data_IF_588745957577
#
_entry.id   IF_588745957577
#
_cell.length_a   1.000
_cell.length_b   1.000
_cell.length_c   1.000
_cell.angle_alpha   90.00
_cell.angle_beta   90.00
_cell.angle_gamma   90.00
#
_symmetry.space_group_name_H-M   'P 1'
#
loop_
_entity.id
_entity.type
_entity.pdbx_description
1 polymer ?
#
# COMPACT_ATOMS: atom_id res chain seq x y z
N UNK A 1 70.38 38.71 14.86
CA UNK A 1 70.34 37.41 15.81
C UNK A 1 69.14 36.48 16.22
N UNK A 2 69.51 35.44 15.95
CA UNK A 2 68.07 34.31 15.99
C UNK A 2 66.98 34.28 15.42
N UNK A 3 66.05 34.24 14.18
CA UNK A 3 65.27 33.90 14.14
C UNK A 3 64.45 32.67 14.86
N UNK A 4 63.01 33.02 15.21
CA UNK A 4 62.15 31.88 15.61
C UNK A 4 61.40 31.49 14.77
N UNK A 5 61.37 30.11 14.14
CA UNK A 5 60.70 29.77 12.41
C UNK A 5 59.31 29.06 13.29
N UNK A 6 57.87 29.70 12.55
CA UNK A 6 56.54 29.71 12.93
C UNK A 6 56.25 28.31 12.60
N UNK A 7 57.00 27.16 12.46
CA UNK A 7 56.11 26.31 12.54
C UNK A 7 55.06 25.60 13.38
N UNK A 8 54.09 26.11 13.30
CA UNK A 8 52.77 26.47 13.46
C UNK A 8 52.34 24.75 12.91
N UNK A 9 52.13 23.76 13.33
CA UNK A 9 51.34 22.57 12.45
C UNK A 9 49.68 23.01 12.41
N UNK A 10 49.75 23.45 11.05
CA UNK A 10 48.21 23.50 10.78
C UNK A 10 47.82 22.05 10.53
N UNK A 11 46.95 21.55 11.90
CA UNK A 11 46.36 20.54 11.95
C UNK A 11 44.72 21.18 11.19
N UNK A 12 44.58 20.56 10.07
CA UNK A 12 43.13 20.70 9.21
C UNK A 12 42.39 19.93 9.69
N UNK A 13 41.25 19.86 10.51
CA UNK A 13 40.06 19.04 10.77
C UNK A 13 39.32 19.16 9.84
N UNK A 14 39.42 18.43 9.11
CA UNK A 14 38.09 17.87 7.74
C UNK A 14 36.80 17.12 8.68
N UNK A 15 36.23 18.12 9.16
CA UNK A 15 34.86 17.53 9.87
C UNK A 15 34.09 17.23 8.21
N UNK A 16 33.83 15.99 8.29
CA UNK A 16 32.77 15.05 7.31
C UNK A 16 31.37 15.15 8.01
N UNK A 17 30.80 16.64 7.68
CA UNK A 17 29.46 16.33 8.40
C UNK A 17 29.12 15.49 7.45
N UNK A 18 28.49 14.37 8.19
CA UNK A 18 27.15 13.39 7.30
C UNK A 18 25.62 14.08 7.48
N UNK A 19 25.44 14.45 6.66
CA UNK A 19 24.34 14.96 6.58
C UNK A 19 23.38 13.73 6.20
N UNK A 20 22.52 13.76 6.76
CA UNK A 20 21.11 12.20 7.41
C UNK A 20 20.10 12.73 6.33
N UNK A 21 20.12 12.97 5.11
CA UNK A 21 18.62 13.48 4.48
C UNK A 21 17.54 12.67 4.64
N UNK A 22 16.94 13.07 6.05
CA UNK A 22 15.62 12.91 5.84
C UNK A 22 14.94 12.66 4.63
N UNK A 23 14.76 11.94 4.21
CA UNK A 23 13.37 11.50 2.85
C UNK A 23 12.07 11.40 3.07
N UNK A 24 11.58 12.34 3.18
CA UNK A 24 10.05 12.62 3.77
C UNK A 24 9.73 11.74 2.19
N UNK A 25 8.86 10.86 2.18
CA UNK A 25 7.90 10.23 1.33
C UNK A 25 7.15 11.48 0.60
N UNK A 26 7.70 11.34 -0.96
CA UNK A 26 6.99 12.93 -1.86
C UNK A 26 6.10 12.77 -1.55
N UNK A 27 4.84 13.62 -2.19
CA UNK A 27 3.38 12.85 -2.31
C UNK A 27 3.18 13.40 -4.17
N UNK A 28 3.30 12.62 -4.44
CA UNK A 28 2.79 12.59 -6.39
C UNK A 28 1.52 12.15 -6.41
N UNK A 29 0.72 13.08 -6.95
CA UNK A 29 -0.56 13.50 -6.99
C UNK A 29 -0.77 13.12 -9.01
N UNK A 30 -1.62 12.27 -9.04
CA UNK A 30 -2.61 11.96 -10.73
C UNK A 30 -3.04 13.95 -11.08
N UNK A 31 -3.40 13.55 -12.67
CA UNK A 31 -3.82 14.72 -13.29
C UNK A 31 -5.11 14.16 -13.41
N UNK A 32 -6.12 15.09 -13.34
CA UNK A 32 -7.41 14.54 -13.33
C UNK A 32 -8.06 14.11 -14.59
N UNK A 33 -7.08 13.95 -15.85
CA UNK A 33 -7.41 13.50 -16.94
C UNK A 33 -6.80 11.75 -16.79
N UNK A 34 -5.85 11.65 -16.02
CA UNK A 34 -5.30 10.26 -15.99
C UNK A 34 -4.23 9.67 -16.64
N UNK A 35 -3.83 8.71 -16.85
CA UNK A 35 -3.35 8.18 -17.90
C UNK A 35 -2.41 6.93 -17.11
N UNK A 36 -1.10 6.89 -17.69
CA UNK A 36 -0.40 5.04 -17.49
C UNK A 36 0.80 6.00 -16.63
N UNK A 37 0.92 4.85 -15.56
CA UNK A 37 1.56 5.06 -14.52
C UNK A 37 2.89 5.28 -14.85
N UNK A 38 3.63 4.92 -15.82
CA UNK A 38 4.89 5.53 -16.19
C UNK A 38 5.24 7.02 -17.13
N UNK A 39 4.03 6.92 -17.49
CA UNK A 39 4.01 8.60 -18.12
C UNK A 39 3.74 9.17 -17.15
N UNK A 40 5.03 10.42 -17.20
CA UNK A 40 5.33 11.79 -16.63
C UNK A 40 3.88 12.31 -16.64
N UNK A 41 3.22 12.59 -17.87
CA UNK A 41 1.90 13.38 -18.52
C UNK A 41 0.80 12.83 -17.47
N UNK A 42 0.94 11.64 -16.76
CA UNK A 42 -0.48 11.26 -16.06
C UNK A 42 -0.25 11.83 -14.00
N UNK A 43 1.26 12.23 -14.25
CA UNK A 43 1.26 13.40 -12.78
C UNK A 43 1.51 14.56 -12.82
N UNK A 44 1.14 15.10 -11.32
CA UNK A 44 1.57 16.41 -11.52
C UNK A 44 2.89 16.96 -11.41
N UNK A 45 3.57 17.47 -12.08
CA UNK A 45 5.15 17.92 -11.73
C UNK A 45 6.04 16.81 -13.24
N UNK A 46 5.09 16.58 -13.52
CA UNK A 46 5.88 15.49 -14.43
C UNK A 46 6.60 13.83 -14.31
N UNK A 47 6.64 13.79 -13.13
CA UNK A 47 7.08 12.67 -12.54
C UNK A 47 6.22 11.73 -11.81
N UNK A 48 6.63 9.96 -12.71
CA UNK A 48 6.19 9.38 -12.31
C UNK A 48 6.08 8.88 -10.83
N UNK A 49 5.65 8.12 -9.95
CA UNK A 49 5.86 7.32 -8.62
C UNK A 49 6.89 6.80 -8.31
N UNK A 50 7.83 6.51 -7.34
CA UNK A 50 8.73 5.85 -7.05
C UNK A 50 8.39 4.74 -5.85
N UNK A 51 8.72 3.65 -5.39
CA UNK A 51 8.69 2.72 -4.08
C UNK A 51 8.72 3.31 -3.11
N UNK A 52 9.28 4.69 -2.66
CA UNK A 52 9.45 6.08 -1.40
C UNK A 52 8.50 6.83 -1.62
N UNK A 53 7.48 6.94 -2.91
CA UNK A 53 6.67 8.16 -2.47
C UNK A 53 5.07 7.85 -2.32
N UNK A 54 4.54 8.84 -2.03
CA UNK A 54 2.80 9.05 -1.36
C UNK A 54 1.88 9.34 -2.44
N UNK A 55 1.07 8.53 -2.52
CA UNK A 55 0.34 8.58 -4.18
C UNK A 55 -1.09 9.03 -3.81
N UNK A 56 -1.55 10.11 -4.61
CA UNK A 56 -3.00 10.36 -5.01
C UNK A 56 -3.58 10.32 -5.80
N UNK A 57 -4.43 9.83 -5.67
CA UNK A 57 -5.26 9.11 -7.35
C UNK A 57 -6.32 10.06 -7.47
N UNK A 58 -6.36 11.68 -8.67
CA UNK A 58 -7.47 12.08 -8.78
C UNK A 58 -8.32 11.27 -10.23
N UNK A 59 -7.87 10.51 -11.08
CA UNK A 59 -8.27 10.99 -12.27
C UNK A 59 -8.35 9.12 -12.45
N UNK A 60 -8.31 8.54 -13.53
CA UNK A 60 -8.08 7.53 -14.53
C UNK A 60 -6.60 7.07 -14.43
N UNK A 61 -5.85 6.20 -13.59
CA UNK A 61 -4.59 5.92 -13.13
C UNK A 61 -4.60 3.53 -13.97
N UNK A 62 -4.11 3.86 -15.17
CA UNK A 62 -3.65 2.43 -15.65
C UNK A 62 -2.08 2.16 -15.56
N UNK A 63 -1.82 0.78 -14.64
CA UNK A 63 -0.69 0.17 -14.38
C UNK A 63 -0.03 -0.22 -15.99
N UNK A 64 0.46 0.28 -16.68
CA UNK A 64 0.63 -0.37 -17.85
C UNK A 64 2.05 -1.08 -18.12
N UNK A 65 3.36 -1.23 -16.56
CA UNK A 65 4.35 -2.10 -15.90
C UNK A 65 3.79 -2.17 -14.39
N UNK A 66 4.63 -3.52 -14.01
CA UNK A 66 4.72 -3.43 -12.36
C UNK A 66 5.40 -2.38 -11.77
N UNK A 67 4.95 -2.20 -10.57
CA UNK A 67 5.48 -1.39 -9.71
C UNK A 67 4.83 -0.89 -8.18
N UNK A 68 5.37 -0.04 -8.13
CA UNK A 68 4.94 0.07 -6.27
C UNK A 68 5.34 1.88 -5.97
N UNK A 69 4.54 1.74 -4.67
CA UNK A 69 4.47 3.19 -4.06
C UNK A 69 4.63 2.99 -2.53
N UNK A 70 4.77 3.64 -2.09
CA UNK A 70 5.11 4.18 -0.23
C UNK A 70 3.05 3.85 -0.10
N UNK A 71 2.62 5.09 -0.24
CA UNK A 71 0.84 4.91 0.54
C UNK A 71 0.37 5.31 -0.87
N UNK A 72 -0.77 5.06 -0.65
CA UNK A 72 -1.65 5.49 -1.73
C UNK A 72 -2.83 5.78 -1.47
N UNK A 73 -3.51 6.58 -1.78
CA UNK A 73 -4.84 7.05 -1.40
C UNK A 73 -5.60 7.37 -2.61
N UNK A 74 -6.89 6.52 -3.02
CA UNK A 74 -8.17 6.84 -4.66
C UNK A 74 -9.26 7.57 -3.98
N UNK A 75 -8.83 8.89 -4.52
CA UNK A 75 -9.65 10.01 -4.37
C UNK A 75 -11.30 9.55 -4.44
N UNK A 76 -12.38 10.13 -4.38
CA UNK A 76 -13.81 9.94 -4.90
C UNK A 76 -14.03 9.48 -6.37
N UNK A 77 -13.10 10.43 -7.06
CA UNK A 77 -13.04 10.53 -8.45
C UNK A 77 -12.17 9.33 -9.18
N UNK A 78 -11.31 9.22 -8.48
CA UNK A 78 -9.85 8.33 -8.85
C UNK A 78 -10.08 7.01 -9.42
N UNK A 79 -9.40 6.28 -10.26
CA UNK A 79 -9.59 5.02 -10.64
C UNK A 79 -8.30 3.89 -10.60
N UNK A 80 -8.07 3.08 -9.63
CA UNK A 80 -6.96 2.27 -10.56
C UNK A 80 -6.88 0.98 -10.91
N UNK A 81 -6.74 1.09 -12.07
CA UNK A 81 -6.62 -0.39 -12.91
C UNK A 81 -5.20 -1.07 -13.39
N UNK A 82 -5.31 -1.95 -13.91
CA UNK A 82 -4.38 -2.54 -14.81
C UNK A 82 -4.72 -1.87 -16.21
N UNK A 83 -3.77 -1.98 -17.14
CA UNK A 83 -3.55 -1.73 -18.35
C UNK A 83 -4.59 -2.67 -19.10
N UNK A 84 -5.31 -2.42 -20.51
CA UNK A 84 -6.17 -3.05 -20.78
C UNK A 84 -5.54 -4.10 -21.68
N UNK A 85 -5.75 -5.45 -21.48
CA UNK A 85 -4.84 -6.99 -22.09
C UNK A 85 -3.35 -6.79 -21.06
N UNK A 86 -3.49 -6.30 -20.23
CA UNK A 86 -2.05 -6.73 -19.15
C UNK A 86 -2.45 -7.21 -17.68
N UNK A 87 -1.88 -8.54 -17.26
CA UNK A 87 -1.56 -8.51 -15.82
C UNK A 87 -0.66 -7.55 -15.27
N UNK A 88 -1.11 -7.20 -14.26
CA UNK A 88 -0.32 -6.30 -13.81
C UNK A 88 -0.26 -6.31 -11.96
N UNK A 89 1.00 -6.32 -11.08
CA UNK A 89 1.05 -5.77 -10.05
C UNK A 89 1.40 -4.91 -9.27
N UNK A 90 0.74 -4.15 -8.44
CA UNK A 90 1.63 -2.92 -7.87
C UNK A 90 1.66 -3.25 -6.45
N UNK A 91 2.92 -3.33 -5.96
CA UNK A 91 3.56 -3.39 -4.83
C UNK A 91 3.02 -2.28 -3.88
N UNK A 92 2.35 -1.41 -2.38
CA UNK A 92 2.10 -0.82 -1.46
C UNK A 92 2.81 -1.13 -0.33
N UNK A 93 4.20 -0.70 -0.45
CA UNK A 93 5.17 -0.97 1.32
C UNK A 93 4.39 -0.05 2.27
N UNK A 94 3.08 0.52 2.24
CA UNK A 94 2.72 1.00 3.32
C UNK A 94 1.15 1.13 3.04
N UNK A 95 0.47 1.72 3.90
CA UNK A 95 -0.76 1.88 3.75
C UNK A 95 -1.94 2.12 2.26
N UNK A 96 -2.99 1.96 2.50
CA UNK A 96 -3.49 2.15 0.97
C UNK A 96 -4.85 2.27 1.95
N UNK A 97 -5.70 3.56 1.24
CA UNK A 97 -7.11 4.10 1.38
C UNK A 97 -7.90 4.48 0.48
N UNK A 98 -8.94 3.74 0.09
CA UNK A 98 -9.69 3.86 -0.92
C UNK A 98 -11.08 4.23 -0.87
N UNK A 99 -11.24 5.58 -1.90
CA UNK A 99 -12.67 6.36 -1.68
C UNK A 99 -13.47 5.94 -2.76
N UNK A 100 -12.03 5.46 -3.88
CA UNK A 100 -12.57 5.78 -5.63
C UNK A 100 -12.76 4.00 -6.16
N UNK A 101 -12.65 4.10 -6.92
CA UNK A 101 -12.52 2.56 -7.36
C UNK A 101 -11.16 2.00 -7.97
N UNK A 102 -10.75 0.85 -7.07
CA UNK A 102 -10.01 -0.34 -7.44
C UNK A 102 -10.74 -0.92 -8.08
N UNK A 103 -9.90 -1.64 -9.59
CA UNK A 103 -11.12 -2.83 -10.11
C UNK A 103 -9.93 -3.26 -11.46
N UNK A 104 -10.09 -4.20 -11.93
CA UNK A 104 -9.48 -4.86 -12.96
C UNK A 104 -9.94 -3.83 -13.84
N UNK A 105 -9.23 -3.84 -14.94
CA UNK A 105 -9.87 -3.69 -16.57
C UNK A 105 -10.36 -5.04 -17.40
N UNK A 106 -9.38 -6.06 -18.14
CA UNK A 106 -9.68 -7.08 -18.81
C UNK A 106 -9.24 -8.26 -18.37
N UNK A 107 -7.54 -8.18 -18.22
CA UNK A 107 -6.99 -9.28 -17.26
C UNK A 107 -6.64 -8.56 -15.84
N UNK A 108 -5.81 -9.79 -14.72
CA UNK A 108 -5.98 -9.30 -13.34
C UNK A 108 -5.12 -8.24 -12.83
N UNK A 109 -5.89 -7.60 -12.35
CA UNK A 109 -5.32 -6.64 -11.26
C UNK A 109 -4.62 -7.21 -10.08
N UNK A 110 -3.20 -7.29 -9.56
CA UNK A 110 -2.78 -7.33 -8.69
C UNK A 110 -2.38 -6.79 -7.15
N UNK A 111 -2.83 -6.53 -5.97
CA UNK A 111 -2.45 -5.56 -5.15
C UNK A 111 -2.18 -6.62 -4.03
N UNK A 112 -0.28 -6.35 -3.59
CA UNK A 112 0.49 -6.67 -2.69
C UNK A 112 0.45 -5.33 -1.74
N UNK A 113 0.07 -5.42 -0.66
CA UNK A 113 -0.16 -4.31 0.61
C UNK A 113 0.75 -5.19 1.84
N UNK A 114 1.51 -3.69 2.30
CA UNK A 114 2.09 -4.18 3.45
C UNK A 114 1.37 -3.43 4.63
N UNK A 115 0.65 -2.62 4.85
CA UNK A 115 0.46 -1.70 5.47
C UNK A 115 -0.95 -2.09 5.48
N UNK A 116 -1.47 -0.50 6.60
CA UNK A 116 -3.12 -0.52 6.27
C UNK A 116 -3.83 -0.54 5.61
N UNK A 117 -5.37 -0.98 5.28
CA UNK A 117 -6.35 -0.98 4.47
C UNK A 117 -8.01 -0.64 4.81
N UNK A 118 -8.04 0.80 4.11
CA UNK A 118 -9.28 1.35 4.46
C UNK A 118 -10.03 1.55 3.11
N UNK A 119 -11.40 0.55 3.42
CA UNK A 119 -11.80 0.60 2.17
C UNK A 119 -13.14 1.96 2.18
N UNK A 120 -13.35 2.68 1.77
CA UNK A 120 -14.40 3.74 1.12
C UNK A 120 -15.09 3.93 0.20
N UNK A 121 -14.83 2.86 -0.98
CA UNK A 121 -15.33 3.01 -2.55
C UNK A 121 -15.87 1.68 -2.73
N UNK A 122 -15.06 1.22 -4.04
CA UNK A 122 -15.58 0.22 -4.59
C UNK A 122 -13.97 -0.32 -4.79
N UNK A 123 -14.37 -1.69 -4.94
CA UNK A 123 -13.11 -2.65 -4.85
C UNK A 123 -13.10 -4.40 -5.56
N UNK A 124 -12.94 -4.18 -6.13
CA UNK A 124 -13.29 -5.46 -7.28
C UNK A 124 -11.97 -5.63 -8.40
N UNK A 125 -11.11 -6.20 -7.74
CA UNK A 125 -9.95 -6.55 -8.43
C UNK A 125 -9.61 -7.79 -8.56
N UNK A 126 -8.83 -8.43 -9.22
CA UNK A 126 -8.20 -9.81 -9.03
C UNK A 126 -8.15 -10.20 -7.43
N UNK A 127 -7.05 -9.64 -7.53
CA UNK A 127 -5.96 -10.40 -6.23
C UNK A 127 -6.01 -9.05 -5.33
N UNK A 128 -6.21 -9.49 -3.83
CA UNK A 128 -5.69 -8.49 -3.11
C UNK A 128 -4.88 -8.96 -2.60
N UNK A 129 -3.31 -9.31 -1.73
CA UNK A 129 -3.01 -9.86 -0.90
C UNK A 129 -1.88 -8.92 -0.07
N UNK A 130 -2.31 -9.22 1.35
CA UNK A 130 -1.30 -9.01 2.77
C UNK A 130 -0.10 -9.00 2.64
N UNK A 131 0.88 -8.53 2.55
CA UNK A 131 2.45 -8.87 2.61
C UNK A 131 3.35 -8.36 3.54
N UNK A 132 4.42 -8.53 3.63
CA UNK A 132 5.19 -7.84 4.33
C UNK A 132 5.03 -8.58 5.93
N UNK A 133 5.94 -7.87 6.91
CA UNK A 133 6.54 -8.32 8.11
C UNK A 133 5.68 -7.16 9.50
N UNK A 134 4.76 -6.23 9.21
CA UNK A 134 4.23 -5.76 10.43
C UNK A 134 2.25 -5.85 10.38
N UNK A 135 2.09 -5.34 11.45
CA UNK A 135 0.74 -5.60 11.96
C UNK A 135 -0.12 -4.07 10.81
N UNK A 136 -1.17 -5.23 10.13
CA UNK A 136 -2.16 -4.77 9.04
C UNK A 136 -3.64 -4.23 9.92
N UNK A 137 -4.25 -3.58 9.58
CA UNK A 137 -5.36 -3.21 10.18
C UNK A 137 -6.43 -2.98 8.97
N UNK A 138 -7.45 -3.68 8.75
CA UNK A 138 -8.98 -4.03 8.14
C UNK A 138 -9.70 -2.72 8.57
N UNK A 139 -10.20 -1.73 7.66
CA UNK A 139 -11.14 -1.24 8.25
C UNK A 139 -12.14 -1.01 6.65
N UNK A 140 -13.07 -2.39 6.57
CA UNK A 140 -14.03 -1.98 5.22
C UNK A 140 -15.47 -1.06 5.48
N UNK A 141 -15.63 -0.47 5.36
CA UNK A 141 -16.61 0.87 5.13
C UNK A 141 -17.67 0.86 3.89
N UNK A 142 -16.81 -0.23 2.99
CA UNK A 142 -17.53 -0.65 1.71
C UNK A 142 -17.55 -2.17 2.02
N UNK A 143 -18.35 -3.06 1.08
CA UNK A 143 -17.85 -4.68 0.87
C UNK A 143 -16.91 -4.47 0.17
N UNK A 144 -16.11 -5.44 0.84
CA UNK A 144 -15.09 -5.75 -0.59
C UNK A 144 -15.12 -7.20 -1.51
N UNK A 145 -14.88 -6.84 -2.43
CA UNK A 145 -15.43 -7.82 -3.84
C UNK A 145 -15.09 -8.12 -4.77
N UNK A 146 -13.77 -7.60 -4.28
CA UNK A 146 -12.26 -8.56 -5.39
C UNK A 146 -12.57 -10.02 -4.96
N UNK A 147 -11.97 -10.87 -5.97
CA UNK A 147 -12.31 -12.28 -6.30
C UNK A 147 -11.26 -12.80 -4.94
N UNK A 148 -10.17 -12.67 -4.94
CA UNK A 148 -9.32 -13.07 -3.79
C UNK A 148 -8.46 -12.33 -3.00
N UNK A 149 -8.91 -12.65 -2.14
CA UNK A 149 -8.43 -11.68 -0.64
C UNK A 149 -7.41 -12.52 0.51
N UNK A 150 -5.98 -12.41 0.38
CA UNK A 150 -5.18 -13.39 1.12
C UNK A 150 -4.34 -13.24 1.51
N UNK A 151 -3.62 -13.70 2.80
CA UNK A 151 -2.67 -13.18 3.71
C UNK A 151 -1.41 -13.99 3.22
N UNK A 152 -0.45 -13.31 2.93
CA UNK A 152 0.80 -13.84 2.74
C UNK A 152 2.43 -13.42 3.39
N UNK A 153 1.64 -12.67 4.77
CA UNK A 153 2.17 -12.06 5.64
C UNK A 153 3.25 -13.02 5.92
N UNK A 154 4.63 -12.33 6.51
CA UNK A 154 5.71 -13.26 7.44
C UNK A 154 5.05 -13.15 8.90
N UNK A 155 5.70 -14.03 9.24
CA UNK A 155 5.05 -15.13 10.54
C UNK A 155 4.65 -13.96 11.48
N UNK A 156 5.36 -12.55 11.53
CA UNK A 156 5.76 -11.60 12.39
C UNK A 156 4.49 -10.79 12.57
N UNK A 157 4.08 -10.53 11.46
CA UNK A 157 2.72 -10.01 11.27
C UNK A 157 1.54 -10.35 11.53
N UNK A 158 0.52 -9.89 11.81
CA UNK A 158 -0.87 -10.43 11.68
C UNK A 158 -2.05 -8.84 11.13
N UNK A 159 -3.33 -9.50 10.71
CA UNK A 159 -4.01 -9.09 10.13
C UNK A 159 -5.01 -8.69 11.34
N UNK A 160 -5.70 -7.47 11.30
CA UNK A 160 -6.99 -7.16 12.62
C UNK A 160 -7.42 -6.26 11.97
N UNK A 161 -9.00 -6.89 11.85
CA UNK A 161 -10.38 -5.95 11.79
C UNK A 161 -10.79 -4.76 12.14
N UNK A 162 -11.12 -3.95 12.29
CA UNK A 162 -11.65 -2.67 12.81
C UNK A 162 -12.76 -2.62 13.23
N UNK A 163 -13.24 -3.04 12.21
CA UNK A 163 -14.87 -3.15 12.12
C UNK A 163 -15.61 -4.63 11.60
N UNK A 164 -16.99 -4.07 11.22
CA UNK A 164 -17.42 -5.28 10.78
C UNK A 164 -17.00 -5.95 9.42
N UNK A 165 -15.90 -7.22 9.06
CA UNK A 165 -15.65 -6.87 7.55
C UNK A 165 -16.67 -7.42 6.71
N UNK A 166 -16.74 -7.06 5.63
CA UNK A 166 -17.98 -7.05 5.05
C UNK A 166 -17.27 -7.90 3.48
N UNK A 167 -17.22 -8.92 3.21
CA UNK A 167 -16.82 -9.70 1.60
C UNK A 167 -18.11 -10.09 0.81
N UNK A 168 -18.23 -9.76 0.04
CA UNK A 168 -19.25 -10.26 -1.19
C UNK A 168 -18.40 -11.07 -2.60
N UNK A 169 -18.33 -12.71 -2.40
CA UNK A 169 -17.98 -13.05 -4.25
C UNK A 169 -16.65 -13.68 -3.95
N UNK A 170 -15.75 -13.24 -2.43
CA UNK A 170 -14.79 -13.08 -2.42
C UNK A 170 -14.08 -14.66 -1.67
N UNK A 171 -12.96 -15.01 -2.80
CA UNK A 171 -12.48 -15.86 -1.87
C UNK A 171 -11.18 -15.79 -1.21
N UNK A 172 -11.40 -15.68 0.36
CA UNK A 172 -10.84 -15.64 1.49
C UNK A 172 -9.43 -16.31 2.07
N UNK A 173 -8.17 -16.80 1.72
CA UNK A 173 -7.68 -17.68 2.35
C UNK A 173 -6.51 -16.96 2.86
N UNK A 174 -6.05 -17.39 4.04
CA UNK A 174 -4.96 -16.85 5.23
C UNK A 174 -3.70 -17.20 5.07
N UNK A 175 -3.68 -18.72 4.13
CA UNK A 175 -2.40 -19.37 4.10
C UNK A 175 -2.36 -20.35 5.60
N UNK A 176 -3.05 -20.59 6.53
CA UNK A 176 -2.67 -20.64 7.91
C UNK A 176 -2.54 -19.58 8.92
N UNK A 177 -2.88 -18.32 8.46
CA UNK A 177 -2.45 -17.22 9.46
C UNK A 177 -3.84 -16.74 10.33
N UNK A 178 -3.89 -15.78 11.30
CA UNK A 178 -5.07 -15.41 11.75
C UNK A 178 -5.04 -14.12 11.28
N UNK A 179 -6.62 -13.74 11.66
CA UNK A 179 -7.53 -12.89 11.70
C UNK A 179 -8.24 -12.71 12.88
N UNK A 180 -7.59 -11.20 13.39
CA UNK A 180 -8.05 -10.59 14.82
C UNK A 180 -9.08 -9.78 15.01
N UNK A 181 -10.07 -9.79 15.49
CA UNK A 181 -11.09 -8.55 15.54
C UNK A 181 -11.00 -7.93 17.06
N UNK A 182 -11.02 -6.87 16.54
CA UNK A 182 -10.88 -5.59 17.37
C UNK A 182 -11.98 -5.29 18.32
N UNK A 183 -11.98 -4.86 19.74
CA UNK A 183 -13.18 -4.86 20.69
C UNK A 183 -13.79 -4.28 20.45
N UNK A 184 -15.23 -5.23 20.39
CA UNK A 184 -16.53 -3.97 19.90
C UNK A 184 -16.84 -4.44 18.97
N UNK A 185 -15.64 -5.49 17.72
CA UNK A 185 -16.29 -6.03 16.75
C UNK A 185 -16.03 -7.65 16.78
N UNK A 186 -17.25 -8.24 16.21
CA UNK A 186 -17.30 -9.69 16.50
C UNK A 186 -17.57 -10.07 14.86
N UNK A 187 -18.16 -9.36 14.01
CA UNK A 187 -18.86 -9.89 13.15
C UNK A 187 -17.90 -9.68 11.44
N UNK A 188 -17.82 -11.29 10.78
CA UNK A 188 -17.33 -11.13 9.41
C UNK A 188 -18.45 -11.94 8.91
N UNK A 189 -18.97 -10.88 7.28
CA UNK A 189 -19.80 -11.07 6.57
C UNK A 189 -19.39 -11.81 5.47
N UNK A 190 -19.73 -12.71 4.83
CA UNK A 190 -19.00 -13.49 3.83
C UNK A 190 -20.90 -13.60 2.83
N UNK A 191 -21.07 -13.36 2.04
CA UNK A 191 -21.68 -13.23 0.78
C UNK A 191 -21.36 -13.82 -0.55
N UNK A 192 -21.73 -15.21 -0.71
CA UNK A 192 -20.29 -15.97 -2.11
C UNK A 192 -18.88 -16.21 -1.52
N UNK A 193 -18.33 -16.39 -2.33
CA UNK A 193 -17.02 -17.13 -1.88
C UNK A 193 -16.87 -17.98 -0.52
N UNK A 194 -15.53 -17.59 0.11
CA UNK A 194 -15.88 -19.24 0.91
C UNK A 194 -14.59 -18.45 1.66
N UNK A 195 -14.59 -19.17 2.96
CA UNK A 195 -13.22 -18.60 4.08
C UNK A 195 -11.90 -20.19 3.94
N UNK A 196 -11.08 -20.15 4.13
CA UNK A 196 -10.19 -21.20 4.31
C UNK A 196 -8.77 -20.68 5.01
N UNK A 197 -7.93 -21.91 5.39
CA UNK A 197 -6.80 -22.39 6.44
C UNK A 197 -6.34 -20.50 7.11
N UNK A 198 -7.79 -20.05 7.66
CA UNK A 198 -7.91 -18.83 9.00
C UNK A 198 -8.30 -19.44 10.65
N UNK A 199 -7.50 -19.27 11.18
CA UNK A 199 -7.81 -19.15 12.85
C UNK A 199 -8.08 -17.45 13.06
N UNK A 200 -9.82 -17.69 13.45
CA UNK A 200 -10.37 -15.78 14.06
C UNK A 200 -9.99 -15.79 15.41
N UNK A 201 -9.43 -14.65 15.91
CA UNK A 201 -9.43 -14.42 17.36
C UNK A 201 -10.09 -13.81 17.50
N UNK A 202 -10.70 -13.36 19.04
CA UNK A 202 -10.82 -12.05 19.24
C UNK A 202 -10.49 -11.15 20.12
N UNK A 203 -10.12 -9.89 20.36
CA UNK A 203 -9.11 -9.11 20.77
C UNK A 203 -8.01 -9.23 20.03
N UNK A 204 -7.05 -8.02 19.78
CA UNK A 204 -5.67 -8.11 19.07
C UNK A 204 -4.82 -8.45 20.06
N UNK A 205 -3.72 -9.55 19.18
CA UNK A 205 -3.01 -9.65 20.46
C UNK A 205 -2.45 -8.67 21.39
N UNK A 206 -1.89 -9.31 22.77
CA UNK A 206 -1.74 -8.47 23.40
C UNK A 206 -0.27 -7.58 22.78
N UNK A 207 -0.15 -6.63 23.05
CA UNK A 207 1.17 -5.40 22.73
C UNK A 207 2.14 -6.03 24.13
#
# INVERSE_FOLDING_TARGET
MKTFNPNLAKIIFFISVLISTNSYAVLIQSQPGGGDWSNGGTWIGGTPPSPTDDVEINGLVSLDLNTSSNNITINVTGTLQNKNNTNRTLTVNGNITNHGLIRDNYYNLTLNISGTIVNNGQWTNSHTNLTGNSNQYLTFNQPFTGEYFTSNMDVVGFATGTNALRFIGTVIDFNGDSLYMSAGYDSIFVNGGYLQEMTILAGGPME
#
